data_IF_150613517689
#
_entry.id   IF_150613517689
#
_cell.length_a   1.000
_cell.length_b   1.000
_cell.length_c   1.000
_cell.angle_alpha   90.00
_cell.angle_beta   90.00
_cell.angle_gamma   90.00
#
_symmetry.space_group_name_H-M   'P 1'
#
loop_
_entity.id
_entity.type
_entity.pdbx_description
1 polymer ?
#
# COMPACT_ATOMS: atom_id res chain seq x y z
N UNK A 1 53.19 34.72 29.33
CA UNK A 1 52.97 34.02 28.25
C UNK A 1 51.65 33.18 28.76
N UNK A 2 50.40 33.43 29.42
CA UNK A 2 49.34 32.52 29.50
C UNK A 2 48.80 32.02 28.12
N UNK A 3 48.96 30.56 28.55
CA UNK A 3 47.90 29.99 27.65
C UNK A 3 46.88 29.33 28.66
N UNK A 4 45.37 30.34 27.43
CA UNK A 4 43.82 29.87 27.79
C UNK A 4 43.38 29.03 27.15
N UNK A 5 43.27 27.85 27.83
CA UNK A 5 42.60 26.50 27.78
C UNK A 5 41.40 26.67 27.11
N UNK A 6 40.55 26.27 25.94
CA UNK A 6 39.60 26.31 25.88
C UNK A 6 39.11 24.87 26.41
N UNK A 7 38.15 24.96 26.85
CA UNK A 7 37.03 23.69 27.02
C UNK A 7 36.44 23.80 26.03
N UNK A 8 36.15 22.10 25.09
CA UNK A 8 34.91 22.48 24.20
C UNK A 8 33.36 22.48 24.78
N UNK A 9 32.41 22.79 24.21
CA UNK A 9 31.52 23.34 24.43
C UNK A 9 30.70 22.43 24.47
N UNK A 10 29.88 21.77 25.41
CA UNK A 10 28.85 20.31 25.57
C UNK A 10 27.70 20.68 24.49
N UNK A 11 27.47 21.60 23.82
CA UNK A 11 26.48 21.75 22.78
C UNK A 11 27.08 20.92 21.49
N UNK A 12 28.15 21.07 21.04
CA UNK A 12 28.43 20.54 19.56
C UNK A 12 27.89 19.06 19.36
N UNK A 13 28.89 18.20 20.46
CA UNK A 13 28.07 16.78 20.21
C UNK A 13 27.24 16.09 20.03
N UNK A 14 26.13 16.33 20.80
CA UNK A 14 25.10 15.79 21.37
C UNK A 14 24.53 16.66 19.57
N UNK A 15 23.87 17.54 19.92
CA UNK A 15 23.29 18.16 18.43
C UNK A 15 23.75 17.16 16.76
N UNK A 16 25.03 16.91 16.96
CA UNK A 16 25.59 16.65 15.64
C UNK A 16 24.59 15.01 15.74
N UNK A 17 24.45 14.43 16.62
CA UNK A 17 24.14 13.32 16.85
C UNK A 17 22.41 12.99 16.58
N UNK A 18 21.71 13.93 16.93
CA UNK A 18 20.29 14.51 16.75
C UNK A 18 20.45 14.31 15.02
N UNK A 19 20.85 15.45 14.67
CA UNK A 19 21.19 15.71 13.26
C UNK A 19 21.11 14.29 12.31
N UNK A 20 22.39 13.50 12.65
CA UNK A 20 22.30 12.10 12.04
C UNK A 20 21.58 10.95 12.23
N UNK A 21 20.94 11.22 13.66
CA UNK A 21 19.78 10.25 13.46
C UNK A 21 18.45 10.72 12.18
N UNK A 22 18.09 12.00 12.66
CA UNK A 22 17.06 12.80 12.16
C UNK A 22 16.91 12.39 10.52
N UNK A 23 18.39 12.96 9.72
CA UNK A 23 18.91 12.34 8.32
C UNK A 23 18.44 10.74 7.71
N UNK A 24 19.35 10.19 9.01
CA UNK A 24 18.66 8.88 8.79
C UNK A 24 17.26 7.91 9.02
N UNK A 25 16.65 8.51 9.46
CA UNK A 25 15.33 8.35 9.17
C UNK A 25 14.10 9.01 7.86
N UNK A 26 14.95 10.05 7.79
CA UNK A 26 14.82 11.05 6.76
C UNK A 26 14.70 10.39 5.07
N UNK A 27 16.21 9.70 5.10
CA UNK A 27 16.46 8.97 4.35
C UNK A 27 15.96 7.46 3.82
N UNK A 28 15.05 7.10 5.57
CA UNK A 28 14.46 5.61 5.38
C UNK A 28 12.86 5.61 4.96
N UNK A 29 12.61 6.96 5.26
CA UNK A 29 11.15 7.30 4.35
C UNK A 29 11.51 7.58 3.42
N UNK A 30 12.33 7.89 3.29
CA UNK A 30 12.23 8.64 1.22
C UNK A 30 12.18 7.29 0.22
N UNK A 31 13.10 6.46 0.61
CA UNK A 31 13.84 5.46 0.28
C UNK A 31 12.44 4.21 0.57
N UNK A 32 12.05 4.12 1.13
CA UNK A 32 10.95 3.19 1.61
C UNK A 32 9.04 3.67 0.90
N UNK A 33 9.16 4.96 1.48
CA UNK A 33 7.93 5.49 1.77
C UNK A 33 7.91 6.88 0.01
N UNK A 34 8.97 6.92 -0.30
CA UNK A 34 8.14 7.72 -2.19
C UNK A 34 7.93 6.95 -2.75
N UNK A 35 9.00 5.72 -3.29
CA UNK A 35 8.28 5.09 -4.34
C UNK A 35 7.18 4.49 -3.99
N UNK A 36 6.65 4.43 -2.91
CA UNK A 36 4.67 4.01 -2.58
C UNK A 36 4.28 4.98 -3.41
N UNK A 37 4.34 6.52 -3.28
CA UNK A 37 3.81 8.00 -3.58
C UNK A 37 3.92 7.98 -5.00
N UNK A 38 3.85 6.65 -5.90
CA UNK A 38 4.02 7.44 -7.74
C UNK A 38 2.99 8.44 -8.04
N UNK A 39 3.96 9.09 -8.30
CA UNK A 39 3.67 10.54 -8.97
C UNK A 39 1.82 10.68 -9.83
N UNK A 40 1.10 10.90 -9.29
CA UNK A 40 0.13 11.34 -9.68
C UNK A 40 0.31 12.73 -10.13
N UNK A 41 0.56 12.32 -11.36
CA UNK A 41 0.50 13.01 -12.45
C UNK A 41 -1.13 13.62 -12.53
N UNK A 42 -1.01 15.13 -12.09
CA UNK A 42 -2.61 15.64 -12.32
C UNK A 42 -2.72 15.13 -13.88
N UNK A 43 -4.07 14.90 -14.04
CA UNK A 43 -4.72 14.88 -15.52
C UNK A 43 -4.64 15.98 -15.87
N UNK A 44 -3.83 16.77 -16.51
CA UNK A 44 -4.22 18.49 -17.11
C UNK A 44 -4.73 17.80 -17.94
N UNK A 45 -6.13 18.67 -18.40
CA UNK A 45 -7.09 18.05 -19.22
C UNK A 45 -6.19 18.79 -20.25
N UNK A 46 -5.50 17.88 -21.44
CA UNK A 46 -5.06 18.66 -22.97
C UNK A 46 -6.14 19.76 -23.24
N UNK A 47 -5.22 20.76 -23.45
CA UNK A 47 -6.02 22.10 -24.19
C UNK A 47 -6.77 21.82 -25.35
N UNK A 48 -7.97 22.73 -25.54
CA UNK A 48 -8.84 22.05 -26.72
C UNK A 48 -8.34 22.25 -27.64
N UNK A 49 -8.42 20.91 -28.73
CA UNK A 49 -8.01 21.50 -29.99
C UNK A 49 -8.48 22.58 -30.50
N UNK A 50 -7.55 23.12 -31.13
CA UNK A 50 -7.77 24.43 -32.33
C UNK A 50 -8.74 23.79 -32.89
N UNK A 51 -10.24 24.74 -33.14
CA UNK A 51 -10.98 23.90 -34.06
C UNK A 51 -10.59 24.84 -35.14
N UNK A 52 -10.37 23.86 -36.34
CA UNK A 52 -9.96 23.79 -37.26
C UNK A 52 -11.13 23.61 -38.47
N UNK A 53 -11.28 24.79 -38.77
CA UNK A 53 -12.71 25.19 -39.49
C UNK A 53 -12.85 23.98 -40.66
N UNK A 54 -14.12 23.16 -40.72
CA UNK A 54 -14.74 22.07 -41.32
C UNK A 54 -14.35 23.11 -42.86
N UNK A 55 -13.30 22.58 -43.61
CA UNK A 55 -13.69 22.28 -45.43
C UNK A 55 -14.94 21.60 -45.56
N UNK A 56 -15.79 21.94 -46.39
CA UNK A 56 -16.45 21.26 -47.45
C UNK A 56 -16.30 20.07 -48.01
N UNK A 57 -16.39 19.29 -47.48
CA UNK A 57 -16.20 17.65 -48.16
C UNK A 57 -17.35 17.87 -49.26
N UNK A 58 -16.63 17.12 -50.68
CA UNK A 58 -17.88 17.18 -51.96
C UNK A 58 -18.68 16.32 -51.75
N UNK A 59 -19.84 16.04 -52.28
CA UNK A 59 -21.09 15.67 -52.16
C UNK A 59 -20.93 14.08 -52.22
N UNK A 60 -21.29 13.67 -51.07
CA UNK A 60 -21.13 11.74 -50.88
C UNK A 60 -22.34 10.91 -52.31
N UNK A 61 -21.44 10.12 -53.27
CA UNK A 61 -21.92 9.66 -54.20
C UNK A 61 -23.01 8.41 -53.69
N UNK A 62 -24.24 8.69 -54.00
CA UNK A 62 -24.83 7.45 -53.38
C UNK A 62 -24.85 6.20 -54.50
N UNK A 63 -24.55 4.98 -53.71
CA UNK A 63 -24.23 3.98 -54.32
C UNK A 63 -25.93 3.39 -54.35
N UNK A 64 -26.70 2.41 -55.18
CA UNK A 64 -27.78 2.17 -55.17
C UNK A 64 -28.09 0.82 -54.13
N UNK A 65 -29.11 0.95 -53.21
CA UNK A 65 -29.29 0.01 -52.42
C UNK A 65 -29.50 -1.83 -53.44
N UNK A 66 -28.89 -2.42 -53.10
CA UNK A 66 -29.44 -4.37 -53.32
C UNK A 66 -30.29 -4.67 -52.16
N UNK A 67 -31.47 -4.72 -53.20
CA UNK A 67 -32.50 -5.82 -52.50
C UNK A 67 -32.44 -7.21 -52.37
N UNK A 68 -32.10 -7.79 -51.07
CA UNK A 68 -32.33 -9.26 -50.82
C UNK A 68 -31.29 -9.50 -49.88
N UNK A 69 -31.07 -9.59 -48.70
CA UNK A 69 -30.43 -10.27 -47.36
C UNK A 69 -31.55 -10.14 -46.50
N UNK A 70 -32.12 -11.65 -45.82
CA UNK A 70 -32.51 -11.60 -44.64
C UNK A 70 -32.00 -12.16 -43.48
N UNK A 71 -33.08 -10.78 -42.08
CA UNK A 71 -32.26 -10.98 -41.31
C UNK A 71 -32.12 -12.30 -40.70
N UNK A 72 -30.94 -12.71 -40.14
CA UNK A 72 -30.84 -13.91 -39.03
C UNK A 72 -30.71 -13.73 -37.74
N UNK A 73 -31.43 -14.37 -37.02
CA UNK A 73 -31.51 -13.87 -35.77
C UNK A 73 -30.27 -14.43 -35.11
N UNK A 74 -29.83 -13.50 -33.70
CA UNK A 74 -28.35 -13.54 -32.87
C UNK A 74 -28.02 -15.31 -32.58
N UNK A 75 -26.69 -16.15 -32.87
CA UNK A 75 -26.04 -16.75 -32.31
C UNK A 75 -25.04 -16.29 -31.16
N UNK A 76 -25.41 -16.57 -30.03
CA UNK A 76 -24.48 -16.20 -29.12
C UNK A 76 -23.79 -17.68 -28.99
N UNK A 77 -22.34 -17.33 -29.35
CA UNK A 77 -21.38 -18.62 -29.37
C UNK A 77 -19.94 -17.78 -29.90
N UNK A 78 -19.20 -18.01 -28.84
CA UNK A 78 -17.69 -17.71 -29.41
C UNK A 78 -17.09 -17.99 -30.35
N UNK A 79 -16.26 -17.80 -31.44
CA UNK A 79 -16.00 -18.35 -33.02
C UNK A 79 -14.04 -18.14 -32.83
N UNK A 80 -13.76 -19.69 -32.39
CA UNK A 80 -12.72 -20.46 -32.32
C UNK A 80 -12.03 -20.14 -33.86
N UNK A 81 -10.85 -19.48 -33.92
CA UNK A 81 -10.32 -18.80 -35.16
C UNK A 81 -9.58 -20.40 -35.61
N UNK A 82 -9.95 -20.72 -37.04
CA UNK A 82 -9.22 -21.73 -37.57
C UNK A 82 -7.97 -21.57 -37.92
N UNK A 83 -7.04 -22.29 -37.39
CA UNK A 83 -5.53 -22.08 -38.06
C UNK A 83 -5.47 -21.87 -39.41
N UNK A 84 -4.34 -21.17 -39.41
CA UNK A 84 -3.65 -20.74 -40.93
C UNK A 84 -3.26 -21.95 -41.52
N UNK A 85 -3.41 -22.42 -42.61
CA UNK A 85 -2.80 -23.91 -43.58
C UNK A 85 -1.43 -22.66 -43.87
N UNK A 86 -0.50 -23.02 -43.87
CA UNK A 86 1.15 -22.74 -44.32
C UNK A 86 1.16 -22.76 -45.95
N UNK A 87 1.62 -21.67 -46.32
CA UNK A 87 1.95 -21.37 -47.98
C UNK A 87 2.86 -23.07 -48.21
N UNK A 88 2.79 -23.49 -49.46
CA UNK A 88 3.63 -24.34 -50.03
C UNK A 88 5.11 -23.78 -50.47
N UNK A 89 6.26 -24.22 -49.77
CA UNK A 89 7.19 -23.41 -50.97
C UNK A 89 7.36 -24.08 -52.26
N UNK A 90 7.87 -23.15 -53.26
CA UNK A 90 8.01 -23.50 -55.01
C UNK A 90 9.54 -24.42 -54.91
N UNK A 91 9.30 -25.34 -55.47
CA UNK A 91 10.39 -26.23 -56.06
C UNK A 91 11.45 -25.48 -57.40
N UNK A 92 12.30 -25.66 -57.19
CA UNK A 92 13.18 -25.11 -58.02
C UNK A 92 12.85 -25.53 -59.86
N UNK A 93 12.75 -24.58 -60.64
CA UNK A 93 12.47 -24.78 -62.17
C UNK A 93 13.93 -25.31 -62.90
N UNK A 94 13.81 -26.18 -63.81
CA UNK A 94 15.33 -26.73 -64.43
C UNK A 94 16.02 -25.49 -65.34
N UNK A 95 16.44 -24.99 -65.83
CA UNK A 95 17.48 -24.24 -66.63
C UNK A 95 17.24 -24.59 -67.85
N UNK A 96 16.50 -23.58 -68.71
CA UNK A 96 16.05 -23.80 -70.41
C UNK A 96 17.37 -22.87 -71.01
N UNK A 97 17.80 -23.57 -71.77
CA UNK A 97 19.02 -23.00 -72.88
C UNK A 97 18.39 -22.15 -73.75
N UNK A 98 18.65 -20.58 -73.79
CA UNK A 98 18.27 -20.00 -75.54
C UNK A 98 19.06 -19.99 -76.57
N UNK A 99 19.07 -20.11 -77.61
CA UNK A 99 19.73 -19.73 -78.30
C UNK A 99 20.42 -18.63 -79.22
N UNK A 100 21.77 -18.39 -79.68
CA UNK A 100 22.57 -17.04 -80.09
C UNK A 100 21.74 -16.54 -80.56
N UNK A 101 21.35 -15.36 -80.49
CA UNK A 101 20.66 -14.40 -81.35
C UNK A 101 21.79 -13.04 -81.79
N UNK A 102 21.81 -12.86 -82.98
CA UNK A 102 22.88 -11.59 -83.06
C UNK A 102 22.58 -10.75 -82.62
N UNK A 103 23.26 -9.60 -82.16
CA UNK A 103 23.84 -8.41 -81.49
C UNK A 103 23.49 -7.16 -82.44
N UNK A 104 22.23 -6.17 -82.48
CA UNK A 104 22.25 -4.91 -83.65
C UNK A 104 23.28 -4.21 -81.87
N UNK A 105 24.04 -3.12 -83.10
CA UNK A 105 24.63 -1.76 -82.39
C UNK A 105 23.86 -1.43 -81.31
N UNK A 106 24.78 -0.64 -80.53
CA UNK A 106 24.80 0.00 -78.91
C UNK A 106 23.87 1.25 -79.44
N UNK A 107 22.62 1.12 -79.23
CA UNK A 107 21.60 2.52 -78.95
C UNK A 107 22.61 3.79 -77.93
N UNK A 108 23.18 4.26 -77.78
CA UNK A 108 23.40 5.53 -76.96
C UNK A 108 22.12 5.85 -75.90
N UNK A 109 22.16 5.28 -74.78
CA UNK A 109 20.79 5.86 -74.33
C UNK A 109 21.01 7.35 -73.39
N UNK A 110 19.96 7.93 -73.59
CA UNK A 110 20.29 9.17 -72.56
C UNK A 110 20.51 9.47 -71.27
N UNK A 111 21.91 10.23 -70.64
CA UNK A 111 21.90 10.28 -69.84
C UNK A 111 21.00 10.58 -68.58
N UNK A 112 20.70 9.77 -67.54
CA UNK A 112 19.55 9.69 -66.56
C UNK A 112 19.99 10.69 -65.47
N UNK A 113 18.97 11.64 -65.35
CA UNK A 113 19.63 12.83 -64.33
C UNK A 113 20.24 11.79 -62.68
N UNK A 114 20.27 12.32 -61.87
CA UNK A 114 21.05 11.33 -61.02
C UNK A 114 19.76 11.52 -59.89
N UNK A 115 19.83 10.35 -59.43
CA UNK A 115 18.68 10.00 -58.57
C UNK A 115 19.05 10.83 -57.19
N UNK A 116 17.85 11.54 -56.86
CA UNK A 116 18.06 11.95 -55.16
C UNK A 116 18.27 11.30 -54.24
N UNK A 117 18.95 11.55 -53.28
CA UNK A 117 19.28 11.10 -52.07
C UNK A 117 18.33 10.41 -51.58
N UNK A 118 18.13 9.18 -50.94
CA UNK A 118 16.88 8.26 -50.19
C UNK A 118 16.59 9.30 -48.97
N UNK A 119 15.42 9.78 -48.55
CA UNK A 119 14.79 10.82 -47.81
C UNK A 119 14.78 9.74 -46.43
N UNK A 120 15.98 10.16 -45.33
CA UNK A 120 15.76 9.28 -44.37
C UNK A 120 14.56 9.48 -43.64
N UNK A 121 13.50 9.14 -43.05
CA UNK A 121 12.77 9.07 -42.34
C UNK A 121 13.13 8.88 -40.55
N UNK A 122 12.81 10.62 -40.03
CA UNK A 122 13.32 10.25 -38.90
C UNK A 122 12.93 8.93 -38.05
N UNK A 123 13.46 8.10 -37.11
CA UNK A 123 13.06 6.89 -36.64
C UNK A 123 11.90 6.92 -35.48
N UNK A 124 11.47 6.54 -35.39
CA UNK A 124 10.14 6.92 -34.71
C UNK A 124 10.34 7.27 -33.22
N UNK A 125 10.45 8.19 -32.51
CA UNK A 125 11.15 8.19 -30.64
C UNK A 125 10.78 7.03 -30.05
N UNK A 126 11.59 6.34 -29.28
CA UNK A 126 11.28 4.78 -28.64
C UNK A 126 10.00 5.27 -27.47
N UNK A 127 8.83 4.55 -27.74
CA UNK A 127 7.62 4.52 -26.73
C UNK A 127 8.44 4.36 -25.77
N UNK A 128 7.46 5.91 -24.58
CA UNK A 128 7.74 5.45 -22.86
C UNK A 128 7.71 4.04 -23.01
N UNK A 129 9.14 3.76 -22.00
CA UNK A 129 8.74 2.48 -21.39
C UNK A 129 7.97 3.03 -19.66
N UNK A 130 6.34 2.12 -20.01
CA UNK A 130 5.32 2.10 -19.17
C UNK A 130 6.10 0.82 -17.76
N UNK A 131 6.86 1.80 -16.72
CA UNK A 131 7.69 0.96 -15.71
C UNK A 131 6.21 0.63 -14.61
N UNK A 132 6.05 -0.59 -15.22
CA UNK A 132 4.56 -1.33 -13.81
C UNK A 132 5.59 -1.67 -12.87
N UNK A 133 5.90 -1.12 -12.00
CA UNK A 133 6.17 -1.48 -10.92
C UNK A 133 5.33 -2.10 -10.23
N UNK A 134 5.67 -3.57 -9.49
CA UNK A 134 4.31 -4.07 -8.70
C UNK A 134 3.80 -3.35 -7.62
N UNK A 135 2.55 -2.86 -7.89
CA UNK A 135 1.83 -1.84 -7.09
C UNK A 135 1.56 -3.10 -5.75
N UNK A 136 2.66 -3.34 -4.47
CA UNK A 136 1.94 -3.90 -3.60
C UNK A 136 1.10 -3.55 -2.63
N UNK A 137 -0.45 -3.96 -3.29
CA UNK A 137 -1.51 -4.14 -2.81
C UNK A 137 -1.70 -4.97 -1.88
N UNK A 138 -1.63 -4.34 -0.47
CA UNK A 138 -2.52 -5.47 0.38
C UNK A 138 -3.81 -5.67 -0.08
N UNK A 139 -4.04 -7.51 0.20
CA UNK A 139 -5.16 -7.95 -0.39
C UNK A 139 -6.29 -7.34 0.64
N UNK A 140 -7.76 -7.86 1.08
CA UNK A 140 -8.88 -7.18 1.50
C UNK A 140 -8.43 -7.20 3.08
N UNK A 141 -8.48 -6.47 3.52
CA UNK A 141 -7.29 -6.25 5.44
C UNK A 141 -8.30 -5.88 6.41
N UNK A 142 -8.51 -6.64 7.42
CA UNK A 142 -8.89 -6.55 8.66
C UNK A 142 -8.00 -5.85 9.16
N UNK A 143 -8.23 -4.50 10.34
CA UNK A 143 -6.80 -4.24 11.43
C UNK A 143 -7.83 -4.23 12.56
N UNK A 144 -7.65 -4.78 13.73
CA UNK A 144 -7.74 -4.41 15.08
C UNK A 144 -6.59 -3.88 15.74
N UNK A 145 -6.80 -2.68 16.26
CA UNK A 145 -6.23 -1.56 17.03
C UNK A 145 -6.59 -2.02 18.96
N UNK A 146 -5.88 -2.62 19.36
CA UNK A 146 -5.76 -2.81 20.90
C UNK A 146 -4.87 -2.06 21.50
N UNK A 147 -5.56 -0.49 22.21
CA UNK A 147 -4.59 0.69 22.88
C UNK A 147 -4.76 0.82 23.88
N UNK A 148 -3.89 0.53 25.04
CA UNK A 148 -3.81 1.14 25.86
C UNK A 148 -4.36 2.70 26.62
N UNK A 149 -4.98 3.10 27.26
CA UNK A 149 -5.42 3.98 27.67
C UNK A 149 -5.22 4.68 29.37
N UNK A 150 -4.25 3.85 29.43
CA UNK A 150 -3.80 3.87 30.71
C UNK A 150 -3.19 5.49 30.93
N UNK A 151 -2.95 6.11 32.29
CA UNK A 151 -1.96 7.63 32.32
C UNK A 151 -0.90 7.56 32.18
N UNK A 152 0.07 6.80 31.22
CA UNK A 152 1.10 6.94 30.89
C UNK A 152 0.95 6.92 29.26
N UNK A 153 -0.09 6.34 28.73
CA UNK A 153 -0.19 6.34 27.17
C UNK A 153 -0.66 7.52 26.54
N UNK A 154 -0.54 8.81 27.57
CA UNK A 154 -1.39 10.53 27.05
C UNK A 154 -0.59 10.54 25.98
N UNK A 155 0.05 10.36 25.74
CA UNK A 155 0.96 11.06 24.18
C UNK A 155 0.55 10.35 23.38
N UNK A 156 0.47 8.79 23.21
CA UNK A 156 0.10 7.72 22.22
C UNK A 156 -1.63 8.33 21.86
N UNK A 157 -2.35 7.98 22.62
CA UNK A 157 -3.82 8.35 22.55
C UNK A 157 -4.24 10.09 22.17
N UNK A 158 -3.30 10.93 22.46
CA UNK A 158 -3.31 12.17 21.28
C UNK A 158 -2.58 11.90 20.17
N UNK A 159 -1.81 11.14 20.27
CA UNK A 159 -0.92 11.42 18.19
C UNK A 159 -2.27 10.56 17.63
N UNK A 160 -2.78 9.13 18.29
CA UNK A 160 -4.07 8.32 17.42
C UNK A 160 -5.15 9.75 17.06
N UNK A 161 -5.67 10.45 17.90
CA UNK A 161 -6.44 11.37 17.92
C UNK A 161 -6.05 12.64 16.30
N UNK A 162 -5.06 13.12 16.66
CA UNK A 162 -4.37 13.73 15.66
C UNK A 162 -4.45 13.23 14.21
N UNK A 163 -3.95 11.87 14.20
CA UNK A 163 -3.56 11.29 13.06
C UNK A 163 -4.56 10.43 12.45
N UNK A 164 -5.89 10.14 12.97
CA UNK A 164 -6.72 9.22 12.61
C UNK A 164 -7.35 8.91 11.43
N UNK A 165 -7.28 10.51 10.79
CA UNK A 165 -7.23 11.09 9.30
C UNK A 165 -6.81 10.33 8.58
N UNK A 166 -5.13 11.12 8.66
CA UNK A 166 -4.39 10.42 8.11
C UNK A 166 -4.34 8.97 7.81
N UNK A 167 -4.10 8.32 8.68
CA UNK A 167 -4.28 6.71 9.08
C UNK A 167 -5.09 5.93 8.13
N UNK A 168 -6.70 6.85 8.36
CA UNK A 168 -7.51 6.38 7.10
C UNK A 168 -7.24 6.75 5.70
N UNK A 169 -6.47 7.55 5.38
CA UNK A 169 -6.37 8.18 3.91
C UNK A 169 -4.71 7.06 3.38
N UNK A 170 -4.34 6.91 4.25
CA UNK A 170 -2.92 5.71 4.08
C UNK A 170 -3.46 4.23 3.73
N UNK A 171 -4.37 3.84 4.88
CA UNK A 171 -4.76 2.27 4.55
C UNK A 171 -5.40 2.46 3.13
N UNK A 172 -6.64 3.24 3.17
CA UNK A 172 -6.97 3.18 1.51
C UNK A 172 -6.36 3.32 0.74
N UNK A 173 -4.58 3.81 0.48
CA UNK A 173 -4.00 3.59 -0.34
C UNK A 173 -3.55 2.29 -0.93
N UNK A 174 -3.13 1.24 0.69
CA UNK A 174 -2.12 0.27 0.38
C UNK A 174 -3.29 -1.07 0.28
N UNK A 175 -4.64 -1.13 0.84
CA UNK A 175 -5.22 -1.70 0.54
C UNK A 175 -6.82 -1.60 -0.20
N UNK A 176 -7.37 -2.20 -1.27
CA UNK A 176 -8.57 -2.00 -2.21
C UNK A 176 -10.03 -1.97 -0.83
N UNK A 177 -10.13 -2.52 0.13
CA UNK A 177 -10.69 -2.36 1.36
C UNK A 177 -10.55 -2.72 2.57
N UNK A 178 -10.57 -2.04 3.39
CA UNK A 178 -9.78 -2.42 4.31
C UNK A 178 -11.03 -1.95 5.67
N UNK A 179 -11.10 -2.76 6.62
CA UNK A 179 -12.28 -2.64 8.10
C UNK A 179 -11.48 -2.32 9.13
N UNK A 180 -11.72 -1.16 9.96
CA UNK A 180 -10.43 -1.00 11.38
C UNK A 180 -11.74 -1.03 12.37
N UNK A 181 -11.24 -2.44 13.65
CA UNK A 181 -11.81 -1.96 15.09
C UNK A 181 -11.05 -1.92 15.93
N UNK A 182 -11.54 -1.16 16.97
CA UNK A 182 -10.89 -0.71 17.87
C UNK A 182 -10.88 -1.50 19.56
N UNK A 183 -9.88 -2.17 20.55
CA UNK A 183 -10.10 -2.00 21.64
C UNK A 183 -9.47 -1.29 22.56
N UNK A 184 -10.16 0.09 23.14
CA UNK A 184 -9.27 0.54 24.04
C UNK A 184 -9.27 -0.25 25.35
N UNK A 185 -8.11 0.00 26.29
CA UNK A 185 -8.32 -1.13 27.53
C UNK A 185 -7.17 -0.45 28.53
N UNK A 186 -7.69 -0.69 29.71
CA UNK A 186 -7.09 0.00 31.02
C UNK A 186 -6.27 -1.13 31.57
N UNK A 187 -6.65 -1.10 32.95
CA UNK A 187 -6.64 -1.72 34.16
C UNK A 187 -7.35 -2.77 34.16
N UNK A 188 -7.28 -3.91 34.67
CA UNK A 188 -8.21 -5.24 35.18
C UNK A 188 -9.37 -4.97 36.03
N UNK A 189 -8.82 -3.82 36.87
CA UNK A 189 -9.51 -3.46 38.25
C UNK A 189 -10.47 -2.03 38.21
N UNK A 190 -10.61 -1.60 36.63
CA UNK A 190 -11.37 -0.41 36.74
C UNK A 190 -12.51 -0.75 36.10
N UNK A 191 -13.39 -0.11 36.80
CA UNK A 191 -14.86 -0.34 37.00
C UNK A 191 -15.32 -0.63 35.20
N UNK A 192 -15.13 -0.33 33.64
CA UNK A 192 -14.71 -0.16 32.78
C UNK A 192 -13.55 -0.81 32.03
N UNK A 193 -13.00 -1.93 32.39
CA UNK A 193 -11.71 -1.84 31.51
C UNK A 193 -11.14 -1.98 30.13
N UNK A 194 -12.55 -2.15 29.50
CA UNK A 194 -12.77 -1.97 28.22
C UNK A 194 -13.64 -1.18 27.45
N UNK A 195 -13.11 -0.66 26.29
CA UNK A 195 -14.48 -0.04 25.30
C UNK A 195 -14.18 -0.38 23.63
N UNK A 196 -15.12 -0.92 23.17
CA UNK A 196 -15.23 -1.42 21.92
C UNK A 196 -15.74 -0.69 20.76
N UNK A 197 -14.68 -0.36 19.43
CA UNK A 197 -15.13 -0.08 18.29
C UNK A 197 -15.36 -1.38 17.50
N UNK A 198 -16.72 -2.02 17.37
CA UNK A 198 -16.67 -2.96 16.49
C UNK A 198 -16.36 -2.51 14.89
N UNK A 199 -15.71 -3.69 14.62
CA UNK A 199 -14.71 -4.35 13.10
C UNK A 199 -15.93 -3.34 12.03
N UNK A 200 -15.44 -2.61 11.73
CA UNK A 200 -16.64 -1.81 10.27
C UNK A 200 -15.68 -1.66 8.79
N UNK A 201 -16.17 -1.47 8.39
CA UNK A 201 -15.59 -1.23 6.80
C UNK A 201 -15.55 0.40 6.41
N UNK A 202 -13.94 0.59 6.71
CA UNK A 202 -13.69 2.31 6.87
C UNK A 202 -13.78 2.73 4.77
N UNK A 203 -13.22 2.01 4.52
CA UNK A 203 -12.87 1.64 2.85
C UNK A 203 -14.23 2.80 2.66
N UNK A 204 -15.44 2.32 2.50
CA UNK A 204 -16.96 2.00 2.57
C UNK A 204 -17.73 3.49 2.73
N UNK A 205 -18.82 3.32 3.18
CA UNK A 205 -19.36 4.30 4.01
C UNK A 205 -18.64 5.68 4.66
N UNK A 206 -19.12 7.14 3.92
CA UNK A 206 -18.42 7.71 5.00
C UNK A 206 -19.30 7.77 6.28
N UNK A 207 -20.49 7.57 6.91
CA UNK A 207 -20.99 7.43 8.41
C UNK A 207 -19.70 6.30 9.11
N UNK A 208 -19.13 4.86 8.81
CA UNK A 208 -18.12 4.79 9.43
C UNK A 208 -17.33 5.16 9.51
N UNK A 209 -16.34 6.03 8.80
CA UNK A 209 -15.27 6.65 9.13
C UNK A 209 -15.87 7.84 10.38
N UNK A 210 -16.44 8.91 9.91
CA UNK A 210 -17.36 9.57 11.24
C UNK A 210 -17.81 8.55 11.82
N UNK A 211 -17.97 7.88 11.88
CA UNK A 211 -18.41 6.81 14.08
C UNK A 211 -16.70 6.62 14.64
N UNK A 212 -15.57 5.81 13.56
CA UNK A 212 -14.75 5.56 14.26
C UNK A 212 -13.72 6.95 14.80
N UNK A 213 -13.86 8.30 13.92
CA UNK A 213 -13.26 9.35 14.16
C UNK A 213 -13.96 9.79 15.88
N UNK A 214 -15.20 9.72 15.71
CA UNK A 214 -16.01 9.91 17.26
C UNK A 214 -15.55 9.25 18.31
N UNK A 215 -15.49 7.86 18.06
CA UNK A 215 -14.76 7.00 18.92
C UNK A 215 -13.44 7.43 19.51
N UNK A 216 -12.37 7.48 18.23
CA UNK A 216 -11.83 7.86 18.43
C UNK A 216 -11.20 8.95 19.71
N UNK A 217 -11.65 10.15 19.20
CA UNK A 217 -12.08 11.42 19.91
C UNK A 217 -12.94 11.75 21.33
N UNK A 218 -13.42 10.46 21.74
CA UNK A 218 -14.19 9.98 22.62
C UNK A 218 -13.18 9.75 23.88
N UNK A 219 -12.26 8.86 23.37
CA UNK A 219 -10.95 8.41 24.46
C UNK A 219 -10.32 9.16 25.01
N UNK A 220 -10.08 8.94 26.13
CA UNK A 220 -9.36 9.46 27.35
C UNK A 220 -8.39 8.85 27.83
N UNK A 221 -6.97 8.82 28.37
CA UNK A 221 -6.50 8.39 29.59
C UNK A 221 -7.04 8.06 31.07
N UNK A 222 -7.26 7.36 30.91
CA UNK A 222 -7.89 6.66 32.77
C UNK A 222 -9.32 6.30 32.64
N UNK A 223 -9.89 6.66 31.09
CA UNK A 223 -11.34 6.58 30.84
C UNK A 223 -11.83 4.63 31.38
N UNK A 224 -12.78 4.67 32.22
CA UNK A 224 -13.22 3.74 32.95
C UNK A 224 -12.62 2.98 34.39
N UNK A 225 -11.71 4.08 34.77
CA UNK A 225 -11.08 4.06 36.19
C UNK A 225 -12.06 3.39 37.65
N UNK A 226 -13.18 5.10 36.83
CA UNK A 226 -13.81 5.42 37.80
C UNK A 226 -13.81 5.95 39.23
N UNK A 227 -14.23 4.88 40.32
CA UNK A 227 -13.32 5.23 41.98
C UNK A 227 -12.17 4.75 42.29
N UNK A 228 -11.83 3.66 40.78
CA UNK A 228 -10.70 2.83 41.45
C UNK A 228 -9.31 3.89 41.16
N UNK A 229 -8.03 2.56 41.24
CA UNK A 229 -6.98 3.17 41.08
C UNK A 229 -6.02 2.44 40.48
N UNK A 230 -5.44 2.58 39.93
CA UNK A 230 -4.54 1.60 38.88
C UNK A 230 -2.89 1.68 39.90
N UNK A 231 -2.37 1.35 40.43
CA UNK A 231 -1.51 0.70 41.62
C UNK A 231 -0.23 -0.22 41.03
N UNK A 232 -0.76 -0.81 40.57
CA UNK A 232 -0.12 -2.14 39.73
C UNK A 232 0.31 -1.58 38.41
N UNK A 233 1.50 -2.08 37.71
CA UNK A 233 2.27 -1.89 36.31
C UNK A 233 1.17 -3.46 35.04
N UNK A 234 1.13 -4.39 35.91
CA UNK A 234 0.38 -4.85 34.95
C UNK A 234 -1.47 -4.72 34.40
N UNK A 235 -1.67 -4.68 33.17
CA UNK A 235 -2.82 -4.09 32.54
C UNK A 235 -3.31 -5.22 32.14
N UNK A 236 -5.11 -4.73 31.56
CA UNK A 236 -5.86 -5.68 31.10
C UNK A 236 -5.52 -5.95 29.38
N UNK A 237 -4.14 -6.59 28.99
CA UNK A 237 -3.59 -6.80 27.96
C UNK A 237 -4.29 -8.47 27.14
N UNK A 238 -4.71 -9.26 28.70
CA UNK A 238 -5.25 -10.26 27.93
C UNK A 238 -6.96 -10.22 27.46
N UNK A 239 -7.60 -9.40 28.23
CA UNK A 239 -8.96 -9.08 27.83
C UNK A 239 -9.30 -8.54 26.64
N UNK A 240 -8.38 -7.50 26.32
CA UNK A 240 -7.84 -6.47 25.34
C UNK A 240 -7.79 -7.32 23.80
N UNK A 241 -7.04 -8.40 23.89
CA UNK A 241 -6.48 -9.56 23.02
C UNK A 241 -7.61 -10.31 22.72
N UNK A 242 -8.20 -10.80 24.03
CA UNK A 242 -9.16 -11.96 23.71
C UNK A 242 -10.46 -11.24 23.07
N UNK A 243 -10.78 -10.33 23.61
CA UNK A 243 -11.86 -9.07 22.86
C UNK A 243 -11.90 -8.61 21.45
N UNK A 244 -10.55 -8.70 20.70
CA UNK A 244 -10.22 -8.42 19.66
C UNK A 244 -10.40 -9.19 18.94
N UNK A 245 -9.87 -11.05 19.26
CA UNK A 245 -10.42 -12.44 18.57
C UNK A 245 -11.47 -12.34 18.41
N UNK A 246 -12.27 -12.11 19.70
CA UNK A 246 -13.75 -12.29 19.26
C UNK A 246 -15.02 -11.62 18.30
N UNK A 247 -13.83 -10.23 17.61
CA UNK A 247 -14.99 -9.05 16.94
C UNK A 247 -15.30 -10.17 15.50
N UNK A 248 -16.56 -10.07 14.85
CA UNK A 248 -17.04 -10.45 13.58
C UNK A 248 -16.25 -9.73 12.54
N UNK A 249 -15.23 -10.25 12.20
CA UNK A 249 -14.28 -9.94 11.52
C UNK A 249 -15.15 -10.10 9.65
N UNK A 250 -14.63 -9.15 8.88
CA UNK A 250 -15.04 -9.73 7.28
C UNK A 250 -15.08 -10.88 6.81
N UNK A 251 -16.32 -11.12 5.97
CA UNK A 251 -15.85 -12.76 5.37
C UNK A 251 -15.01 -12.72 4.57
N UNK A 252 -14.95 -11.30 3.60
CA UNK A 252 -13.89 -11.20 2.84
C UNK A 252 -12.59 -10.80 2.67
N UNK A 253 -12.26 -10.77 4.17
CA UNK A 253 -10.97 -10.37 4.52
C UNK A 253 -9.78 -11.10 4.23
N UNK A 254 -8.93 -11.54 3.59
CA UNK A 254 -8.10 -12.15 3.16
C UNK A 254 -7.23 -12.19 4.44
N UNK A 255 -6.73 -11.17 5.07
CA UNK A 255 -5.63 -10.72 5.98
C UNK A 255 -6.12 -9.66 7.17
N UNK A 256 -5.82 -11.04 8.16
CA UNK A 256 -6.27 -10.06 9.66
C UNK A 256 -5.00 -10.08 11.13
N UNK A 257 -5.22 -8.45 10.59
CA UNK A 257 -4.02 -8.15 11.92
C UNK A 257 -4.38 -7.80 13.12
N UNK A 258 -4.03 -8.08 14.07
CA UNK A 258 -4.35 -7.31 15.36
C UNK A 258 -2.87 -6.84 15.88
N UNK A 259 -3.26 -5.45 16.77
CA UNK A 259 -1.97 -4.82 16.78
C UNK A 259 -2.23 -4.14 18.50
N UNK A 260 -1.68 -4.64 19.14
CA UNK A 260 -1.50 -4.12 20.64
C UNK A 260 -0.89 -3.13 21.26
N UNK A 261 -1.15 -2.25 21.65
CA UNK A 261 0.06 -1.29 21.59
C UNK A 261 0.02 -0.79 23.07
N UNK A 262 0.90 -0.92 23.72
CA UNK A 262 0.94 -0.88 25.54
C UNK A 262 2.15 -0.57 25.80
N UNK A 263 2.70 0.39 26.97
CA UNK A 263 3.74 0.51 27.74
C UNK A 263 3.89 -0.77 28.70
N UNK A 264 2.97 -1.78 29.23
CA UNK A 264 3.04 -2.65 30.22
C UNK A 264 3.15 -4.02 29.68
N UNK A 265 3.26 -5.37 30.49
CA UNK A 265 2.73 -6.56 29.99
C UNK A 265 1.07 -7.12 30.51
N UNK A 266 0.93 -7.78 29.96
CA UNK A 266 -0.26 -8.61 30.66
C UNK A 266 0.12 -8.86 32.49
N UNK A 267 -1.01 -9.45 33.01
CA UNK A 267 -0.95 -10.19 34.13
C UNK A 267 0.01 -10.84 34.22
N UNK A 268 0.59 -11.85 35.17
CA UNK A 268 1.11 -12.72 35.17
C UNK A 268 1.24 -13.87 34.73
N UNK A 269 -0.47 -14.39 35.57
CA UNK A 269 -1.26 -15.35 35.50
C UNK A 269 -2.25 -15.29 34.36
N UNK A 270 -1.83 -14.19 32.99
CA UNK A 270 -2.17 -14.47 31.84
C UNK A 270 -1.14 -14.34 30.63
N UNK A 271 0.05 -14.26 30.80
CA UNK A 271 0.43 -14.45 30.40
C UNK A 271 0.76 -15.52 28.97
N UNK A 272 0.75 -16.94 29.74
CA UNK A 272 0.31 -18.27 28.77
C UNK A 272 -0.95 -17.69 28.03
N UNK A 273 -1.37 -17.43 28.93
CA UNK A 273 -3.34 -17.73 27.78
C UNK A 273 -2.98 -16.22 26.99
N UNK A 274 -2.19 -15.17 26.91
CA UNK A 274 -1.88 -14.20 26.27
C UNK A 274 -1.52 -14.96 24.62
N UNK A 275 -0.49 -15.39 24.99
CA UNK A 275 0.18 -15.92 24.09
C UNK A 275 -0.37 -17.31 23.28
N UNK A 276 -1.21 -18.14 24.15
CA UNK A 276 -2.51 -18.91 23.51
C UNK A 276 -2.96 -18.08 22.15
N UNK A 277 -3.71 -17.37 22.83
CA UNK A 277 -4.67 -16.86 21.79
C UNK A 277 -4.41 -16.12 20.89
N UNK A 278 -2.96 -15.81 20.98
CA UNK A 278 -1.95 -15.13 19.67
C UNK A 278 -1.99 -16.31 18.65
N UNK A 279 -1.22 -17.46 18.92
CA UNK A 279 -0.92 -18.59 18.46
C UNK A 279 -2.20 -19.04 17.55
N UNK A 280 -3.45 -19.30 18.19
CA UNK A 280 -4.80 -19.16 17.58
C UNK A 280 -5.02 -18.25 16.64
N UNK A 281 -4.77 -17.28 16.61
CA UNK A 281 -5.16 -16.17 15.67
C UNK A 281 -3.87 -16.28 14.75
N UNK A 282 -2.44 -16.17 15.20
CA UNK A 282 -1.58 -16.30 13.78
C UNK A 282 -1.67 -17.69 12.65
N UNK A 283 -2.39 -18.74 13.58
CA UNK A 283 -2.73 -19.63 12.67
C UNK A 283 -2.72 -19.95 10.86
N UNK A 284 -3.78 -19.72 10.76
CA UNK A 284 -4.32 -19.10 9.43
C UNK A 284 -3.09 -18.42 8.51
N UNK A 285 -3.02 -18.75 7.30
CA UNK A 285 -2.01 -17.60 6.65
C UNK A 285 -2.72 -16.74 6.01
N UNK A 286 -1.56 -15.54 6.79
CA UNK A 286 -1.43 -14.24 6.47
C UNK A 286 -2.45 -13.32 7.99
N UNK A 287 -2.82 -14.31 8.23
CA UNK A 287 -3.72 -13.91 9.60
C UNK A 287 -2.17 -13.30 10.94
N UNK A 288 -2.07 -12.22 11.79
CA UNK A 288 -0.99 -11.89 12.93
C UNK A 288 -1.63 -11.14 13.72
N UNK A 289 -0.84 -11.64 15.12
CA UNK A 289 -0.60 -10.31 15.86
C UNK A 289 0.53 -9.85 16.26
N UNK A 290 0.81 -8.93 15.99
CA UNK A 290 1.60 -7.69 16.17
C UNK A 290 1.57 -7.24 17.60
N UNK A 291 2.58 -6.39 18.14
CA UNK A 291 2.74 -6.01 19.22
C UNK A 291 3.43 -4.63 19.35
N UNK A 292 3.21 -3.51 19.61
CA UNK A 292 3.91 -2.04 19.90
C UNK A 292 4.27 -1.98 21.03
N UNK A 293 5.78 -1.97 21.59
CA UNK A 293 5.56 -1.44 23.04
C UNK A 293 5.82 0.10 22.75
N UNK A 294 5.55 0.84 23.96
CA UNK A 294 5.54 2.13 23.97
C UNK A 294 6.23 2.31 25.29
N UNK A 295 7.88 3.64 25.30
CA UNK A 295 8.32 3.37 26.33
C UNK A 295 7.90 4.83 27.22
N UNK A 296 7.34 4.47 28.02
CA UNK A 296 6.64 5.76 29.28
C UNK A 296 7.60 5.80 29.67
N UNK A 297 7.86 7.11 30.60
CA UNK A 297 9.19 6.62 31.64
C UNK A 297 10.48 6.48 30.70
N UNK A 298 11.45 6.52 32.28
CA UNK A 298 12.90 6.16 32.31
C UNK A 298 13.16 5.12 32.24
N UNK A 299 12.78 4.12 32.67
CA UNK A 299 13.21 2.80 32.93
C UNK A 299 12.95 1.78 31.84
N UNK A 300 13.96 1.11 31.05
CA UNK A 300 13.43 -0.05 30.12
C UNK A 300 12.74 -1.02 31.41
N UNK A 301 11.98 -1.36 30.46
CA UNK A 301 11.61 -3.04 31.14
C UNK A 301 11.54 -4.01 30.62
N UNK A 302 12.75 -4.86 30.31
CA UNK A 302 13.21 -5.91 29.87
C UNK A 302 12.29 -7.13 29.60
N UNK A 303 11.61 -7.25 30.94
CA UNK A 303 10.21 -8.21 31.17
C UNK A 303 9.34 -7.69 30.41
N UNK A 304 8.65 -6.68 30.14
CA UNK A 304 7.79 -6.57 29.28
C UNK A 304 8.24 -6.64 27.76
N UNK A 305 9.15 -6.36 27.32
CA UNK A 305 9.54 -6.36 25.81
C UNK A 305 9.80 -7.66 25.38
N UNK A 306 10.30 -8.71 26.43
CA UNK A 306 10.50 -10.17 26.40
C UNK A 306 8.88 -10.55 25.82
N UNK A 307 7.92 -10.64 27.15
CA UNK A 307 6.79 -10.37 26.87
C UNK A 307 6.18 -10.18 25.43
N UNK A 308 6.00 -8.82 24.92
CA UNK A 308 5.60 -8.73 24.01
C UNK A 308 5.87 -9.07 22.81
N UNK A 309 7.43 -9.35 23.12
CA UNK A 309 8.16 -10.02 21.74
C UNK A 309 7.47 -11.33 21.32
N UNK A 310 7.26 -12.37 22.48
CA UNK A 310 6.81 -13.77 22.85
C UNK A 310 5.65 -13.70 22.29
N UNK A 311 4.44 -13.08 22.29
CA UNK A 311 2.24 -12.46 21.89
C UNK A 311 3.53 -12.34 20.23
N UNK A 312 4.04 -11.41 19.95
CA UNK A 312 4.31 -10.88 18.71
C UNK A 312 4.89 -12.23 17.64
N UNK A 313 5.44 -13.32 17.89
CA UNK A 313 6.13 -14.65 17.48
C UNK A 313 5.52 -15.24 17.67
N UNK A 314 4.29 -15.52 18.60
CA UNK A 314 3.12 -16.86 18.44
C UNK A 314 2.08 -16.17 18.12
N UNK A 315 1.77 -14.63 17.38
CA UNK A 315 1.13 -14.27 16.84
C UNK A 315 1.82 -14.17 15.20
N UNK A 316 2.59 -14.77 14.94
CA UNK A 316 3.05 -14.40 13.46
C UNK A 316 3.28 -13.38 12.89
N UNK A 317 3.53 -12.22 13.78
CA UNK A 317 3.37 -10.70 13.45
C UNK A 317 4.87 -10.24 14.00
N UNK A 318 4.87 -8.94 14.21
CA UNK A 318 6.23 -8.43 14.47
C UNK A 318 6.00 -7.58 15.78
N UNK A 319 7.21 -7.15 16.36
CA UNK A 319 7.47 -6.66 17.48
C UNK A 319 8.09 -5.53 16.97
N UNK A 320 7.26 -4.48 17.58
CA UNK A 320 7.30 -2.92 17.15
C UNK A 320 7.90 -2.36 18.35
N UNK A 321 9.03 -1.17 18.34
CA UNK A 321 9.27 -0.44 19.36
C UNK A 321 9.14 0.99 18.52
N UNK A 322 8.31 1.76 19.28
CA UNK A 322 8.06 3.04 19.15
C UNK A 322 8.85 3.80 18.25
N UNK A 323 9.24 3.83 17.34
CA UNK A 323 9.96 4.72 16.79
C UNK A 323 9.68 6.44 16.49
N UNK A 324 9.97 6.82 17.54
CA UNK A 324 9.34 8.29 17.57
C UNK A 324 8.10 9.52 17.73
N UNK A 325 7.17 8.38 18.11
CA UNK A 325 5.82 8.94 18.61
C UNK A 325 4.51 9.27 17.39
N UNK A 326 4.78 8.69 16.04
CA UNK A 326 4.06 8.42 15.56
C UNK A 326 3.40 7.08 15.71
N UNK A 327 2.48 7.16 16.08
CA UNK A 327 1.20 5.76 16.16
C UNK A 327 1.28 5.17 14.81
N UNK A 328 0.52 6.02 13.64
CA UNK A 328 0.10 5.74 12.43
C UNK A 328 2.00 4.81 11.62
N UNK A 329 3.01 5.18 11.81
CA UNK A 329 4.33 4.63 11.57
C UNK A 329 4.34 3.34 11.80
N UNK A 330 4.18 3.22 13.53
CA UNK A 330 4.18 1.97 14.02
C UNK A 330 3.18 0.95 13.85
N UNK A 331 1.98 1.49 13.69
CA UNK A 331 1.04 0.78 13.35
C UNK A 331 1.42 -0.07 11.58
N UNK A 332 1.72 0.96 10.67
CA UNK A 332 2.19 0.46 9.39
C UNK A 332 3.43 -0.50 9.04
N UNK A 333 4.38 -0.07 10.35
CA UNK A 333 5.39 -1.52 10.36
C UNK A 333 4.82 -2.53 11.04
N UNK A 334 4.07 -2.39 11.88
CA UNK A 334 3.14 -3.85 12.30
C UNK A 334 2.28 -4.44 11.81
N UNK A 335 1.70 -4.36 10.14
CA UNK A 335 1.13 -4.47 9.12
C UNK A 335 2.16 -5.58 8.20
N UNK A 336 3.06 -5.84 8.33
CA UNK A 336 3.70 -6.65 7.62
C UNK A 336 4.81 -7.84 8.43
#
# INVERSE_FOLDING_TARGET
MKKRSRAPSPFGIAALDLFASALGAFILIAVVIFPMIGEVVPDIPAPPAPTIMAVPTPDSVVCPVCPTCPVVAAVTKPIDCPVCPTCPVPEPVPETICPEVAVPDPVECPICPPVPAPVICPEPAPAPIQVNAPHFRFPHLDIIIALDITNSMGGQVASLKAEVEQLAVLLNRISPSFGIGMVAFGDRRWESPLFLFPLRELSGPAANRAAFRTFVNGLSVGMGTGRGTNPDQPEAFYDALAAASRMTWRPRSERRVIVMVTDNPAYSEEIDRSVQVATGIGRPEGHRVSTVYVKTGSGNQPATEEFLRSVAEAGNGQYVRDVGGSLTVNLLLSLF
#
